data_IF_916018762043
#
_entry.id   IF_916018762043
#
_cell.length_a   1.000
_cell.length_b   1.000
_cell.length_c   1.000
_cell.angle_alpha   90.00
_cell.angle_beta   90.00
_cell.angle_gamma   90.00
#
_symmetry.space_group_name_H-M   'P 1'
#
loop_
_entity.id
_entity.type
_entity.pdbx_description
1 polymer ?
#
# COMPACT_ATOMS: atom_id res chain seq x y z
N UNK A 1 -40.59 -57.34 -0.19
CA UNK A 1 -39.95 -57.73 0.81
C UNK A 1 -38.67 -58.37 0.98
N UNK A 2 -37.35 -57.83 0.90
CA UNK A 2 -36.16 -59.00 0.97
C UNK A 2 -36.94 -59.76 1.94
N UNK A 3 -36.22 -61.42 1.73
CA UNK A 3 -36.00 -62.11 2.75
C UNK A 3 -34.79 -61.73 3.71
N UNK A 4 -35.33 -62.44 5.07
CA UNK A 4 -34.65 -62.00 6.10
C UNK A 4 -33.12 -61.85 6.41
N UNK A 5 -32.26 -63.60 5.89
CA UNK A 5 -31.38 -63.68 5.56
C UNK A 5 -30.70 -62.80 4.48
N UNK A 6 -31.30 -62.67 3.11
CA UNK A 6 -31.12 -61.51 2.16
C UNK A 6 -30.41 -60.04 3.12
N UNK A 7 -31.09 -59.48 3.72
CA UNK A 7 -30.96 -58.45 4.49
C UNK A 7 -29.68 -58.80 5.32
N UNK A 8 -29.56 -60.00 5.79
CA UNK A 8 -28.05 -60.00 6.57
C UNK A 8 -27.01 -60.19 5.93
N UNK A 9 -27.13 -60.62 5.25
CA UNK A 9 -26.04 -60.91 4.21
C UNK A 9 -25.46 -59.47 3.70
N UNK A 10 -26.68 -58.55 3.03
CA UNK A 10 -26.33 -56.97 2.21
C UNK A 10 -25.64 -56.15 3.92
N UNK A 11 -26.25 -56.19 4.76
CA UNK A 11 -25.77 -55.89 5.73
C UNK A 11 -24.02 -55.99 6.25
N UNK A 12 -23.94 -57.72 6.56
CA UNK A 12 -22.69 -57.47 6.16
C UNK A 12 -21.58 -57.10 5.01
N UNK A 13 -21.93 -57.19 3.73
CA UNK A 13 -21.02 -56.79 3.35
C UNK A 13 -21.08 -55.15 2.97
N UNK A 14 -22.34 -54.49 3.63
CA UNK A 14 -21.93 -53.20 3.41
C UNK A 14 -20.90 -52.95 4.72
N UNK A 15 -20.79 -53.14 5.82
CA UNK A 15 -20.46 -53.37 7.05
C UNK A 15 -18.26 -53.23 6.57
N UNK A 16 -18.60 -54.48 5.80
CA UNK A 16 -17.41 -55.16 5.41
C UNK A 16 -16.52 -53.80 4.40
N UNK A 17 -16.84 -53.51 3.75
CA UNK A 17 -17.04 -52.13 2.60
C UNK A 17 -16.53 -51.05 3.53
N UNK A 18 -17.77 -50.81 4.64
CA UNK A 18 -17.51 -49.52 5.38
C UNK A 18 -15.96 -49.41 5.96
N UNK A 19 -15.88 -50.76 7.08
CA UNK A 19 -14.50 -51.00 7.56
C UNK A 19 -13.08 -50.94 6.32
N UNK A 20 -13.25 -51.43 5.28
CA UNK A 20 -12.03 -51.91 4.39
C UNK A 20 -11.99 -50.12 3.42
N UNK A 21 -12.52 -48.86 3.40
CA UNK A 21 -12.70 -47.93 3.10
C UNK A 21 -12.16 -46.86 4.28
N UNK A 22 -12.16 -47.19 5.63
CA UNK A 22 -12.59 -46.16 6.70
C UNK A 22 -13.46 -45.23 6.66
N UNK A 23 -14.85 -45.47 6.17
CA UNK A 23 -15.65 -44.22 5.69
C UNK A 23 -17.18 -44.81 5.76
N UNK A 24 -18.14 -44.15 5.78
CA UNK A 24 -19.65 -44.65 5.62
C UNK A 24 -20.34 -44.74 4.42
N UNK A 25 -21.40 -45.75 4.23
CA UNK A 25 -21.52 -45.88 2.34
C UNK A 25 -22.00 -44.41 2.18
N UNK A 26 -22.75 -43.67 2.13
CA UNK A 26 -22.84 -42.49 1.72
C UNK A 26 -21.43 -41.93 1.23
N UNK A 27 -21.06 -41.10 2.41
CA UNK A 27 -19.63 -40.98 2.01
C UNK A 27 -18.82 -42.31 1.01
N UNK A 28 -18.59 -42.92 0.93
CA UNK A 28 -17.91 -43.92 0.09
C UNK A 28 -18.95 -43.72 -1.18
N UNK A 29 -19.86 -43.62 -1.61
CA UNK A 29 -20.77 -43.30 -2.75
C UNK A 29 -20.61 -42.10 -3.67
N UNK A 30 -20.73 -40.97 -2.32
CA UNK A 30 -20.39 -39.41 -2.59
C UNK A 30 -19.10 -39.24 -3.51
N UNK A 31 -17.74 -39.97 -2.61
CA UNK A 31 -16.45 -40.09 -3.02
C UNK A 31 -16.32 -40.12 -4.33
N UNK A 32 -17.26 -41.59 -4.87
CA UNK A 32 -17.02 -42.40 -6.06
C UNK A 32 -17.45 -41.65 -7.04
N UNK A 33 -18.83 -40.74 -7.38
CA UNK A 33 -19.39 -39.90 -8.25
C UNK A 33 -18.42 -39.06 -8.20
N UNK A 34 -18.24 -38.63 -7.38
CA UNK A 34 -16.97 -36.92 -7.76
C UNK A 34 -15.44 -37.70 -8.27
N UNK A 35 -14.85 -38.56 -8.12
CA UNK A 35 -14.27 -39.19 -8.43
C UNK A 35 -14.17 -39.50 -9.73
N UNK A 36 -15.46 -40.28 -10.42
CA UNK A 36 -16.06 -40.39 -11.64
C UNK A 36 -15.97 -39.18 -12.26
N UNK A 37 -16.64 -37.81 -12.09
CA UNK A 37 -16.95 -36.70 -12.31
C UNK A 37 -15.50 -36.07 -12.42
N UNK A 38 -14.31 -36.36 -11.86
CA UNK A 38 -13.08 -35.27 -11.97
C UNK A 38 -12.52 -36.27 -13.08
N UNK A 39 -12.24 -37.61 -13.15
CA UNK A 39 -12.27 -38.39 -14.34
C UNK A 39 -12.68 -37.98 -15.81
N UNK A 40 -13.80 -38.00 -16.19
CA UNK A 40 -14.55 -37.18 -17.13
C UNK A 40 -14.40 -35.63 -17.31
N UNK A 41 -14.47 -34.63 -16.77
CA UNK A 41 -13.85 -33.81 -16.75
C UNK A 41 -12.26 -33.62 -16.43
N UNK A 42 -11.27 -34.11 -16.49
CA UNK A 42 -10.15 -34.35 -17.16
C UNK A 42 -9.56 -35.21 -18.56
N UNK A 43 -10.66 -35.50 -18.80
CA UNK A 43 -10.88 -35.69 -20.53
C UNK A 43 -11.16 -35.30 -21.49
N UNK A 44 -12.32 -34.30 -20.77
CA UNK A 44 -13.30 -33.63 -21.23
C UNK A 44 -12.48 -32.16 -21.71
N UNK A 45 -12.15 -31.47 -20.13
CA UNK A 45 -11.35 -29.88 -20.52
C UNK A 45 -10.24 -29.86 -20.36
N UNK A 46 -9.24 -29.90 -21.73
CA UNK A 46 -7.83 -29.37 -21.86
C UNK A 46 -7.73 -28.08 -20.79
N UNK A 47 -7.31 -27.85 -19.68
CA UNK A 47 -6.60 -26.84 -18.82
C UNK A 47 -5.60 -26.30 -19.52
N UNK A 48 -5.56 -25.46 -20.86
CA UNK A 48 -4.35 -24.59 -21.58
C UNK A 48 -3.86 -24.00 -20.59
N UNK A 49 -4.03 -23.85 -19.49
CA UNK A 49 -3.20 -23.18 -18.38
C UNK A 49 -2.35 -23.92 -16.95
N UNK A 50 -1.58 -24.60 -17.60
CA UNK A 50 -0.18 -25.06 -16.88
C UNK A 50 0.75 -23.75 -16.13
N UNK A 51 0.28 -22.79 -17.12
CA UNK A 51 1.58 -21.56 -16.66
C UNK A 51 0.73 -20.37 -17.01
N UNK A 52 0.14 -19.93 -15.77
CA UNK A 52 -0.45 -18.24 -15.47
C UNK A 52 1.13 -17.96 -16.47
N UNK A 53 0.76 -17.33 -17.81
CA UNK A 53 1.94 -16.73 -18.10
C UNK A 53 2.52 -15.19 -17.20
N UNK A 54 3.01 -15.00 -16.16
CA UNK A 54 3.12 -14.26 -15.51
C UNK A 54 3.19 -13.12 -15.71
N UNK A 55 2.25 -12.41 -15.42
CA UNK A 55 1.62 -11.20 -15.75
C UNK A 55 3.23 -9.75 -15.94
N UNK A 56 3.07 -9.05 -16.23
CA UNK A 56 4.21 -7.77 -15.93
C UNK A 56 4.02 -7.98 -14.11
N UNK A 57 2.65 -7.38 -13.77
CA UNK A 57 2.56 -7.31 -12.46
C UNK A 57 2.83 -8.35 -11.37
N UNK A 58 2.35 -9.50 -11.79
CA UNK A 58 2.93 -10.71 -11.11
C UNK A 58 4.51 -10.45 -11.13
N UNK A 59 5.26 -10.58 -11.74
CA UNK A 59 6.97 -10.47 -11.85
C UNK A 59 7.16 -9.26 -10.95
N UNK A 60 6.44 -7.93 -10.93
CA UNK A 60 6.52 -6.82 -10.22
C UNK A 60 6.34 -7.09 -8.71
N UNK A 61 5.51 -7.40 -8.40
CA UNK A 61 5.52 -8.12 -6.91
C UNK A 61 6.26 -9.19 -6.35
N UNK A 62 6.29 -10.31 -7.28
CA UNK A 62 7.39 -11.14 -7.13
C UNK A 62 9.19 -10.59 -6.63
N UNK A 63 9.28 -9.32 -6.99
CA UNK A 63 10.51 -8.76 -6.63
C UNK A 63 10.03 -7.93 -5.77
N UNK A 64 9.24 -7.12 -5.63
CA UNK A 64 8.78 -6.17 -4.91
C UNK A 64 8.11 -6.95 -3.57
N UNK A 65 7.75 -7.74 -2.99
CA UNK A 65 7.59 -8.53 -2.07
C UNK A 65 8.00 -9.71 -1.56
N UNK A 66 9.51 -9.89 -2.51
CA UNK A 66 10.55 -10.66 -1.70
C UNK A 66 11.41 -10.23 -0.57
N UNK A 67 11.56 -10.91 0.71
CA UNK A 67 11.98 -10.73 1.97
C UNK A 67 13.55 -9.90 1.94
N UNK A 68 14.24 -10.39 1.27
CA UNK A 68 15.42 -9.65 0.43
C UNK A 68 15.46 -8.03 0.21
N UNK A 69 15.00 -8.46 -1.08
CA UNK A 69 14.53 -7.13 -2.06
C UNK A 69 13.53 -5.74 -1.39
N UNK A 70 12.86 -6.30 -0.55
CA UNK A 70 11.95 -5.47 0.50
C UNK A 70 12.33 -3.98 0.92
N UNK A 71 13.11 -4.65 1.87
CA UNK A 71 13.57 -3.29 2.15
C UNK A 71 14.47 -2.17 1.59
N UNK A 72 15.50 -2.64 0.64
CA UNK A 72 16.32 -2.07 -0.49
C UNK A 72 15.35 -1.20 -1.46
N UNK A 73 14.11 -1.78 -1.96
CA UNK A 73 13.25 -1.10 -2.62
C UNK A 73 12.62 -0.26 -1.58
N UNK A 74 12.41 -0.50 -0.37
CA UNK A 74 11.18 0.64 0.33
C UNK A 74 12.91 1.49 0.20
N UNK A 75 13.33 1.01 1.22
CA UNK A 75 14.30 2.28 1.16
C UNK A 75 14.67 3.49 0.04
N UNK A 76 14.61 3.10 -1.23
CA UNK A 76 14.75 3.73 -2.41
C UNK A 76 13.30 4.52 -2.90
N UNK A 77 12.38 4.00 -3.04
CA UNK A 77 11.58 4.47 -2.96
C UNK A 77 11.03 5.80 -1.69
N UNK A 78 11.34 5.47 -0.57
CA UNK A 78 11.68 6.44 0.40
C UNK A 78 12.00 7.51 0.36
N UNK A 79 13.39 7.06 0.17
CA UNK A 79 14.71 7.82 -0.83
C UNK A 79 13.83 9.05 -1.60
N UNK A 80 13.55 8.20 -3.02
CA UNK A 80 12.84 9.19 -3.72
C UNK A 80 11.76 9.96 -3.77
N UNK A 81 10.57 9.58 -2.69
CA UNK A 81 9.46 10.42 -1.96
C UNK A 81 10.19 11.53 -1.09
N UNK A 82 11.00 11.64 -0.34
CA UNK A 82 11.88 12.25 0.41
C UNK A 82 12.30 12.86 -0.52
N UNK A 83 13.23 12.86 -1.44
CA UNK A 83 13.87 13.53 -2.10
C UNK A 83 13.18 14.18 -3.28
N UNK A 84 11.96 14.23 -3.63
CA UNK A 84 10.86 14.95 -4.28
C UNK A 84 10.29 15.70 -3.59
N UNK A 85 9.65 15.26 -2.40
CA UNK A 85 9.41 16.00 -1.50
C UNK A 85 10.02 17.36 -0.87
N UNK A 86 11.42 17.09 -0.55
CA UNK A 86 12.04 17.94 -0.27
C UNK A 86 13.35 19.19 -1.54
N UNK A 87 13.02 18.58 -2.62
CA UNK A 87 13.60 19.68 -3.52
C UNK A 87 12.93 19.96 -4.77
N UNK A 88 11.45 19.80 -4.99
CA UNK A 88 10.60 20.16 -5.47
C UNK A 88 9.82 20.72 -4.71
N UNK A 89 8.96 20.13 -3.94
CA UNK A 89 8.19 20.90 -3.70
C UNK A 89 8.31 21.86 -1.98
N UNK A 90 9.19 21.39 -1.42
CA UNK A 90 9.42 22.11 -0.33
C UNK A 90 10.73 23.02 -0.30
N UNK A 91 11.58 23.34 -1.00
CA UNK A 91 11.83 24.46 -1.39
C UNK A 91 11.21 25.80 -2.27
N UNK A 92 10.40 25.23 -3.64
CA UNK A 92 9.46 26.00 -3.81
C UNK A 92 8.34 26.75 -2.91
N UNK A 93 8.06 26.36 -2.05
CA UNK A 93 7.01 26.44 -1.54
C UNK A 93 7.92 27.53 -0.16
N UNK A 94 8.98 26.98 0.56
CA UNK A 94 9.73 27.43 1.34
C UNK A 94 10.37 29.43 0.57
N UNK A 95 10.96 29.20 -0.20
CA UNK A 95 11.58 30.22 -0.97
C UNK A 95 10.51 30.95 -1.48
N UNK A 96 9.06 31.08 -2.02
CA UNK A 96 8.16 31.70 -1.98
C UNK A 96 7.27 31.71 -0.47
N UNK A 97 7.87 31.32 0.34
CA UNK A 97 7.37 32.02 2.01
C UNK A 97 8.28 33.05 2.60
N UNK A 98 9.19 32.27 1.72
CA UNK A 98 10.95 33.43 2.51
C UNK A 98 11.07 34.82 1.50
N UNK A 99 10.94 34.42 0.49
CA UNK A 99 10.98 36.15 -0.62
C UNK A 99 9.44 36.58 -1.21
N UNK A 100 8.28 36.15 -1.21
CA UNK A 100 7.36 36.79 -1.50
C UNK A 100 6.58 36.89 0.05
N UNK A 101 5.97 36.29 0.69
CA UNK A 101 5.44 36.49 2.21
C UNK A 101 5.99 37.67 2.86
N UNK A 102 7.45 36.81 2.91
CA UNK A 102 8.39 37.73 4.19
C UNK A 102 8.81 39.09 3.62
N UNK A 103 9.59 39.11 2.52
CA UNK A 103 10.55 39.73 1.84
C UNK A 103 9.74 40.91 0.92
N UNK A 104 8.84 40.41 -0.14
CA UNK A 104 8.27 41.83 -0.45
C UNK A 104 6.88 42.10 0.38
N UNK A 105 6.20 41.48 0.93
CA UNK A 105 5.05 41.66 1.39
C UNK A 105 4.81 42.13 2.74
N UNK A 106 5.49 41.06 3.45
CA UNK A 106 5.47 42.04 5.24
C UNK A 106 6.81 43.00 5.09
N UNK A 107 8.08 42.42 4.98
CA UNK A 107 8.88 43.85 5.21
C UNK A 107 9.26 44.67 4.44
N UNK A 108 8.63 44.50 3.20
CA UNK A 108 8.77 45.54 2.45
C UNK A 108 7.78 46.66 2.69
N UNK A 109 6.39 46.53 2.70
CA UNK A 109 5.30 47.32 3.44
C UNK A 109 5.16 47.47 4.43
N UNK A 110 6.38 47.21 5.71
CA UNK A 110 6.20 47.62 7.00
C UNK A 110 7.21 48.40 7.09
N UNK A 111 7.95 48.61 5.93
CA UNK A 111 9.21 49.47 5.73
C UNK A 111 8.63 51.27 4.76
N UNK A 112 7.92 50.72 4.04
CA UNK A 112 7.14 51.94 3.63
C UNK A 112 6.28 52.57 4.47
N UNK A 113 5.01 51.41 5.54
CA UNK A 113 4.32 52.20 6.41
C UNK A 113 5.42 52.96 7.55
N UNK A 114 6.50 52.38 8.24
CA UNK A 114 6.68 52.92 8.94
C UNK A 114 7.77 54.01 8.43
N UNK A 115 8.48 54.25 7.73
CA UNK A 115 8.73 55.55 6.65
C UNK A 115 7.89 56.56 6.61
N UNK A 116 6.19 56.26 6.26
CA UNK A 116 5.46 57.02 6.29
C UNK A 116 4.85 57.57 7.48
N UNK A 117 5.34 56.84 8.54
CA UNK A 117 5.32 57.81 9.49
C UNK A 117 6.56 58.52 10.54
N UNK A 118 7.40 58.44 10.01
CA UNK A 118 8.93 59.19 10.03
C UNK A 118 9.22 58.29 11.39
N UNK A 119 9.08 57.18 11.22
CA UNK A 119 9.74 56.34 12.62
C UNK A 119 11.77 56.16 12.13
N UNK A 120 12.40 56.76 13.08
CA UNK A 120 13.89 56.51 12.98
C UNK A 120 14.12 55.34 11.90
N UNK A 121 15.32 55.34 11.25
CA UNK A 121 16.11 53.92 10.51
C UNK A 121 16.38 53.04 11.39
N UNK A 122 17.13 53.11 12.48
CA UNK A 122 17.03 52.20 13.96
C UNK A 122 16.01 51.58 14.22
N UNK A 123 15.04 51.86 14.28
CA UNK A 123 13.84 51.86 14.59
C UNK A 123 13.45 50.72 14.01
N UNK A 124 13.35 51.03 12.67
CA UNK A 124 12.64 50.22 11.55
C UNK A 124 13.59 49.11 11.47
N UNK A 125 15.38 49.05 11.12
CA UNK A 125 15.84 47.91 11.44
C UNK A 125 15.81 47.12 12.17
N UNK A 126 15.18 47.47 13.88
CA UNK A 126 14.88 46.57 14.82
C UNK A 126 14.02 45.68 14.51
N UNK A 127 12.74 46.52 13.83
CA UNK A 127 11.43 46.06 13.45
C UNK A 127 11.42 44.90 12.38
N UNK A 128 11.60 45.34 11.45
CA UNK A 128 12.06 44.58 10.41
C UNK A 128 13.11 43.71 9.77
N UNK A 129 14.62 43.65 9.85
CA UNK A 129 15.03 42.81 10.17
C UNK A 129 15.51 42.41 11.50
N UNK A 130 15.38 42.85 12.40
CA UNK A 130 15.49 41.95 13.82
C UNK A 130 13.85 40.86 14.41
N UNK A 131 12.90 41.79 14.70
CA UNK A 131 11.92 40.60 14.45
C UNK A 131 11.17 39.96 13.30
N UNK A 132 11.04 40.72 12.49
CA UNK A 132 10.07 39.66 11.50
C UNK A 132 10.90 38.92 10.72
N UNK A 133 12.28 39.46 10.28
CA UNK A 133 13.10 38.42 9.80
C UNK A 133 13.43 37.31 10.35
N UNK A 134 13.84 37.49 11.84
CA UNK A 134 13.33 36.50 12.93
C UNK A 134 12.14 35.60 13.01
N UNK A 135 10.94 35.68 12.79
CA UNK A 135 10.07 35.08 13.12
C UNK A 135 9.52 34.56 11.31
N UNK A 136 10.09 35.34 10.42
CA UNK A 136 9.53 35.05 9.41
C UNK A 136 10.79 33.57 8.62
N UNK A 137 12.04 33.52 9.16
CA UNK A 137 13.00 32.75 9.12
C UNK A 137 12.34 31.20 9.66
N UNK A 138 11.36 31.55 11.23
CA UNK A 138 10.73 30.08 11.44
C UNK A 138 9.80 29.83 10.71
N UNK A 139 8.77 30.90 10.32
CA UNK A 139 7.72 30.21 9.50
C UNK A 139 8.05 29.87 8.37
N UNK A 140 9.28 30.22 7.46
CA UNK A 140 9.49 29.81 6.38
C UNK A 140 9.69 27.86 6.12
N UNK A 141 10.20 27.27 7.52
CA UNK A 141 10.37 26.23 7.26
C UNK A 141 8.54 25.26 8.15
N UNK A 142 7.98 26.10 8.13
CA UNK A 142 6.39 25.61 8.39
C UNK A 142 6.18 24.80 7.32
N UNK A 143 6.07 25.23 6.14
CA UNK A 143 5.43 24.61 5.28
C UNK A 143 6.43 23.02 4.43
N UNK A 144 7.52 23.30 4.55
CA UNK A 144 8.50 22.27 4.54
C UNK A 144 7.91 21.20 5.43
N UNK A 145 8.41 21.52 6.71
CA UNK A 145 7.73 20.45 7.81
C UNK A 145 6.05 19.92 7.46
N UNK A 146 5.43 20.17 6.81
CA UNK A 146 3.96 19.90 7.19
C UNK A 146 3.97 18.98 5.42
N UNK A 147 4.76 18.94 4.81
CA UNK A 147 5.16 18.44 3.32
C UNK A 147 5.53 17.15 3.54
N UNK A 148 6.77 16.64 5.47
CA UNK A 148 7.18 15.68 4.92
C UNK A 148 6.25 14.73 5.56
#
# INVERSE_FOLDING_TARGET
>A
NLDANLMAHIDAHIADCEKSMEDDAQSIIINQRYDYISQVVSLAVNKKNKGRKMSASDRIDRIVTSRALALPIFAAVMTLVYYISITTVGSLVTDWTKDTLFGELISGNLRTWLGAMNVEPWLIGLVVDGIVAGVGSVISFVPQMLIL
#
